data_IF_990985184431
#
_entry.id   IF_990985184431
#
_cell.length_a   1.000
_cell.length_b   1.000
_cell.length_c   1.000
_cell.angle_alpha   90.00
_cell.angle_beta   90.00
_cell.angle_gamma   90.00
#
_symmetry.space_group_name_H-M   'P 1'
#
loop_
_entity.id
_entity.type
_entity.pdbx_description
1 polymer ?
#
# COMPACT_ATOMS: atom_id res chain seq x y z
N UNK A 1 2.23 -3.40 -57.51
CA UNK A 1 3.54 -3.20 -56.23
C UNK A 1 2.85 -1.88 -56.20
N UNK A 2 2.35 -2.00 -54.55
CA UNK A 2 2.06 -0.71 -53.84
C UNK A 2 3.07 0.13 -53.23
N UNK A 3 2.57 1.37 -53.57
CA UNK A 3 3.81 2.59 -53.00
C UNK A 3 3.26 2.22 -51.93
N UNK A 4 4.51 2.40 -50.75
CA UNK A 4 4.17 2.99 -49.46
C UNK A 4 4.62 4.50 -49.10
N UNK A 5 3.25 4.98 -49.03
CA UNK A 5 3.59 6.41 -48.54
C UNK A 5 4.28 6.61 -47.28
N UNK A 6 5.74 6.79 -46.80
CA UNK A 6 6.32 7.38 -45.82
C UNK A 6 5.49 8.47 -45.16
N UNK A 7 4.55 8.37 -44.08
CA UNK A 7 4.08 10.02 -43.62
C UNK A 7 5.28 10.54 -43.03
N UNK A 8 5.43 11.87 -43.24
CA UNK A 8 6.63 12.53 -42.62
C UNK A 8 6.81 12.30 -41.42
N UNK A 9 8.20 12.20 -40.67
CA UNK A 9 8.10 12.37 -38.98
C UNK A 9 7.51 13.78 -38.49
N UNK A 10 7.47 14.71 -39.48
CA UNK A 10 6.88 16.30 -38.79
C UNK A 10 5.34 16.40 -38.51
N UNK A 11 4.74 15.06 -39.08
CA UNK A 11 3.63 15.44 -38.87
C UNK A 11 2.79 14.60 -37.93
N UNK A 12 3.86 13.18 -37.04
CA UNK A 12 3.46 12.67 -35.84
C UNK A 12 4.14 13.74 -35.21
N UNK A 13 4.88 14.14 -34.80
CA UNK A 13 5.23 15.59 -33.82
C UNK A 13 4.34 16.77 -33.79
N UNK A 14 3.57 16.59 -34.94
CA UNK A 14 2.66 18.05 -35.03
C UNK A 14 1.32 17.52 -34.48
N UNK A 15 1.25 16.25 -34.71
CA UNK A 15 0.22 15.77 -34.10
C UNK A 15 0.25 15.45 -32.16
N UNK A 16 0.95 15.27 -32.10
CA UNK A 16 1.30 15.10 -30.54
C UNK A 16 1.33 16.33 -30.09
N UNK A 17 1.75 17.55 -30.45
CA UNK A 17 1.96 18.74 -30.08
C UNK A 17 0.25 19.32 -30.22
N UNK A 18 -0.85 18.34 -31.14
CA UNK A 18 -2.14 18.95 -31.27
C UNK A 18 -3.14 18.62 -29.99
N UNK A 19 -2.59 17.70 -29.38
CA UNK A 19 -3.82 17.12 -28.32
C UNK A 19 -2.81 17.53 -27.19
N UNK A 20 -1.98 18.17 -26.67
CA UNK A 20 -1.71 18.22 -25.16
C UNK A 20 -0.91 19.85 -24.74
N UNK A 21 -1.02 21.17 -25.29
CA UNK A 21 -0.93 22.40 -25.14
C UNK A 21 -0.40 22.96 -23.40
N UNK A 22 -0.66 22.21 -22.73
CA UNK A 22 -0.38 22.80 -21.57
C UNK A 22 0.99 21.56 -20.59
N UNK A 23 1.54 21.02 -21.27
CA UNK A 23 2.40 19.83 -21.00
C UNK A 23 3.90 20.35 -20.81
N UNK A 24 4.13 21.66 -21.75
CA UNK A 24 5.17 22.37 -22.13
C UNK A 24 6.04 23.17 -21.79
N UNK A 25 5.86 23.99 -20.54
CA UNK A 25 6.55 24.73 -20.01
C UNK A 25 7.82 24.14 -19.75
N UNK A 26 8.28 23.61 -18.78
CA UNK A 26 9.18 23.29 -17.66
C UNK A 26 10.33 21.97 -18.68
N UNK A 27 9.79 21.44 -19.57
CA UNK A 27 10.70 20.06 -20.17
C UNK A 27 11.24 21.29 -21.19
N UNK A 28 11.54 22.07 -21.62
CA UNK A 28 11.60 22.50 -23.00
C UNK A 28 12.99 22.77 -22.82
N UNK A 29 13.58 23.01 -21.88
CA UNK A 29 15.44 23.26 -22.19
C UNK A 29 15.85 22.08 -22.18
N UNK A 30 15.83 20.74 -21.81
CA UNK A 30 16.07 19.29 -21.14
C UNK A 30 15.77 18.64 -22.77
N UNK A 31 14.62 18.83 -23.18
CA UNK A 31 14.06 17.78 -23.91
C UNK A 31 14.25 18.70 -25.52
N UNK A 32 14.48 19.97 -25.81
CA UNK A 32 14.98 20.21 -26.68
C UNK A 32 16.58 20.39 -27.13
N UNK A 33 17.45 20.32 -25.72
CA UNK A 33 18.62 19.88 -26.15
C UNK A 33 18.69 18.73 -26.86
N UNK A 34 17.97 17.40 -26.02
CA UNK A 34 18.75 16.27 -26.51
C UNK A 34 17.55 16.28 -27.92
N UNK A 35 16.70 16.43 -27.94
CA UNK A 35 15.91 16.27 -29.36
C UNK A 35 16.27 17.24 -30.40
N UNK A 36 17.66 17.96 -30.00
CA UNK A 36 18.13 18.99 -31.10
C UNK A 36 19.38 18.74 -31.68
N UNK A 37 20.19 17.68 -30.30
CA UNK A 37 20.86 17.08 -30.32
C UNK A 37 21.23 15.67 -31.08
N UNK A 38 20.06 15.28 -30.65
CA UNK A 38 19.29 14.02 -31.83
C UNK A 38 18.62 14.55 -33.12
N UNK A 39 18.18 15.68 -33.54
CA UNK A 39 18.13 15.97 -34.89
C UNK A 39 19.42 16.60 -35.89
N UNK A 40 20.20 17.07 -34.55
CA UNK A 40 21.81 17.33 -35.37
C UNK A 40 22.64 16.63 -35.54
N UNK A 41 22.57 15.19 -34.87
CA UNK A 41 23.25 14.33 -34.94
C UNK A 41 22.78 13.37 -36.17
N UNK A 42 21.38 13.21 -36.31
CA UNK A 42 20.14 13.01 -37.53
C UNK A 42 20.84 13.77 -38.80
N UNK A 43 21.08 15.20 -38.57
CA UNK A 43 21.13 15.68 -39.85
C UNK A 43 22.33 15.62 -40.24
N UNK A 44 23.49 15.28 -39.79
CA UNK A 44 24.88 14.89 -39.27
C UNK A 44 25.60 14.03 -40.34
N UNK A 45 24.40 12.88 -39.63
CA UNK A 45 24.53 11.89 -40.30
C UNK A 45 24.42 11.75 -41.73
N UNK A 46 22.59 12.30 -42.05
CA UNK A 46 22.26 12.41 -43.80
C UNK A 46 22.95 12.97 -44.70
N UNK A 47 23.37 14.28 -43.89
CA UNK A 47 24.33 15.43 -44.75
C UNK A 47 26.28 14.69 -45.11
N UNK A 48 26.34 13.50 -44.84
CA UNK A 48 27.37 12.51 -44.71
C UNK A 48 26.78 11.52 -45.79
N UNK A 49 25.90 10.87 -45.66
CA UNK A 49 25.38 9.57 -46.38
C UNK A 49 24.49 10.10 -47.43
N UNK A 50 24.50 11.83 -47.95
CA UNK A 50 23.80 11.86 -49.53
C UNK A 50 24.45 11.58 -50.36
N UNK A 51 25.44 10.20 -50.08
CA UNK A 51 26.07 9.75 -51.19
C UNK A 51 25.84 8.51 -51.69
N UNK A 52 25.25 7.57 -50.85
CA UNK A 52 25.01 6.47 -51.28
C UNK A 52 23.64 5.63 -51.06
N UNK A 53 22.63 5.35 -51.77
CA UNK A 53 21.28 4.69 -51.45
C UNK A 53 21.24 3.45 -50.55
N UNK A 54 20.92 3.86 -49.24
CA UNK A 54 21.03 3.15 -48.03
C UNK A 54 19.92 3.42 -46.98
N UNK A 55 18.65 2.04 -47.29
CA UNK A 55 18.03 2.13 -46.31
C UNK A 55 18.37 2.38 -44.82
N UNK A 56 17.65 3.45 -43.81
CA UNK A 56 18.14 3.48 -42.93
C UNK A 56 18.43 1.70 -41.71
N UNK A 57 19.50 1.65 -41.10
CA UNK A 57 19.56 0.91 -39.88
C UNK A 57 18.44 0.43 -39.34
N UNK A 58 17.86 -1.00 -39.53
CA UNK A 58 16.72 -1.42 -38.39
C UNK A 58 17.06 -0.90 -37.07
N UNK A 59 18.26 -0.78 -36.88
CA UNK A 59 18.67 -0.27 -35.21
C UNK A 59 18.27 1.33 -35.18
N UNK A 60 17.89 1.93 -35.73
CA UNK A 60 17.48 3.52 -35.99
C UNK A 60 16.13 3.67 -35.70
N UNK A 61 15.50 2.86 -36.04
CA UNK A 61 13.89 2.72 -35.86
C UNK A 61 13.38 2.14 -34.71
N UNK A 62 14.59 0.89 -34.08
CA UNK A 62 14.30 0.15 -33.07
C UNK A 62 14.68 1.04 -31.74
N UNK A 63 15.72 1.86 -31.90
CA UNK A 63 16.07 3.22 -30.63
C UNK A 63 14.85 4.13 -31.04
N UNK A 64 14.60 4.63 -31.85
CA UNK A 64 13.45 5.54 -31.72
C UNK A 64 12.09 5.09 -30.95
N UNK A 65 12.14 3.90 -31.48
CA UNK A 65 10.31 3.43 -30.79
C UNK A 65 10.61 3.01 -29.28
N UNK A 66 12.04 2.67 -29.10
CA UNK A 66 12.42 2.54 -27.50
C UNK A 66 12.33 3.34 -26.73
N UNK A 67 13.00 4.82 -27.62
CA UNK A 67 12.49 6.23 -26.52
C UNK A 67 11.37 6.63 -26.37
N UNK A 68 10.38 6.19 -27.50
CA UNK A 68 8.54 5.86 -27.49
C UNK A 68 8.34 5.90 -26.58
N UNK A 69 8.81 4.21 -26.34
CA UNK A 69 7.85 3.24 -25.71
C UNK A 69 8.11 3.50 -24.42
N UNK A 70 9.19 4.37 -23.85
CA UNK A 70 9.88 4.98 -22.55
C UNK A 70 8.77 6.07 -22.18
N UNK A 71 8.28 7.01 -23.08
CA UNK A 71 7.36 8.40 -22.99
C UNK A 71 5.49 7.66 -22.66
N UNK A 72 5.64 7.60 -21.15
CA UNK A 72 4.48 7.36 -20.70
C UNK A 72 3.61 7.89 -20.75
N UNK A 73 2.26 7.77 -20.57
CA UNK A 73 0.62 8.94 -20.71
C UNK A 73 0.94 10.21 -19.43
N UNK A 74 1.51 9.90 -18.34
CA UNK A 74 1.45 10.33 -17.08
C UNK A 74 2.90 10.49 -17.10
N UNK A 75 2.50 12.54 -16.53
CA UNK A 75 3.91 12.98 -16.87
C UNK A 75 4.34 12.83 -15.13
N UNK A 76 5.89 11.87 -14.85
CA UNK A 76 5.91 11.92 -13.69
C UNK A 76 6.41 13.01 -12.75
N UNK A 77 5.62 13.55 -11.60
CA UNK A 77 6.11 14.57 -10.63
C UNK A 77 6.36 13.84 -9.20
N UNK A 78 5.99 12.63 -8.98
CA UNK A 78 6.71 12.40 -7.60
C UNK A 78 7.68 12.30 -7.69
N UNK A 79 8.14 12.71 -5.99
CA UNK A 79 9.53 12.67 -5.77
C UNK A 79 10.35 11.55 -5.09
N UNK A 80 9.39 9.99 -5.37
CA UNK A 80 10.08 9.27 -5.86
C UNK A 80 9.87 8.28 -6.95
N UNK A 81 10.87 7.85 -7.85
CA UNK A 81 10.56 6.99 -8.39
C UNK A 81 11.39 5.20 -8.09
N UNK A 82 10.71 4.21 -8.15
CA UNK A 82 10.96 2.69 -7.72
C UNK A 82 11.79 2.36 -8.68
N UNK A 83 12.42 1.07 -8.35
CA UNK A 83 13.24 0.43 -8.68
C UNK A 83 12.85 -0.64 -10.13
N UNK A 84 11.62 -0.34 -10.02
CA UNK A 84 10.57 -1.30 -11.72
C UNK A 84 10.77 -0.40 -12.35
N UNK A 85 11.17 -0.85 -13.87
CA UNK A 85 11.05 -0.12 -15.00
C UNK A 85 9.72 0.80 -15.02
N UNK A 86 9.66 1.89 -15.72
CA UNK A 86 8.44 2.56 -16.06
C UNK A 86 8.18 2.13 -17.54
N UNK A 87 6.63 2.41 -17.72
CA UNK A 87 5.86 1.69 -18.62
C UNK A 87 6.29 0.78 -19.36
N UNK A 88 7.23 -0.63 -18.80
CA UNK A 88 7.67 -1.37 -19.58
C UNK A 88 6.55 -2.46 -20.59
N UNK A 89 5.45 -2.38 -19.41
CA UNK A 89 4.54 -3.42 -19.87
C UNK A 89 2.92 -2.39 -20.56
N UNK A 90 2.76 -1.65 -19.97
CA UNK A 90 1.77 -0.11 -20.84
C UNK A 90 2.28 1.20 -20.93
N UNK A 91 1.22 1.39 -21.86
CA UNK A 91 1.60 3.32 -21.83
C UNK A 91 0.81 4.15 -20.67
N UNK A 92 0.01 3.32 -20.03
CA UNK A 92 -0.82 3.94 -19.19
C UNK A 92 -0.65 3.76 -17.11
N UNK A 93 0.52 2.68 -17.66
CA UNK A 93 0.68 2.09 -16.23
C UNK A 93 2.29 2.58 -15.75
N UNK A 94 2.82 3.16 -15.22
CA UNK A 94 4.12 3.73 -15.20
C UNK A 94 4.98 1.95 -14.57
N UNK A 95 4.54 1.80 -13.34
CA UNK A 95 5.50 0.46 -12.69
C UNK A 95 3.89 -0.29 -12.60
N UNK A 96 4.07 -1.29 -13.90
CA UNK A 96 3.32 -2.20 -13.32
C UNK A 96 2.74 -3.26 -12.37
N UNK A 97 4.04 -3.85 -12.23
CA UNK A 97 3.99 -4.84 -10.71
C UNK A 97 3.75 -3.62 -9.60
N UNK A 98 4.57 -2.79 -9.40
CA UNK A 98 3.60 -2.32 -8.35
C UNK A 98 2.12 -1.84 -8.00
N UNK A 99 1.94 -1.58 -8.99
CA UNK A 99 0.34 -1.25 -9.34
C UNK A 99 -0.03 -2.92 -8.90
N UNK A 100 -0.32 -3.03 -9.36
CA UNK A 100 -1.32 -4.88 -9.02
C UNK A 100 -0.65 -5.27 -7.71
N UNK A 101 0.60 -5.47 -7.25
CA UNK A 101 0.66 -6.14 -5.92
C UNK A 101 -0.07 -5.48 -5.04
N UNK A 102 -0.02 -3.87 -4.97
CA UNK A 102 -1.03 -2.96 -4.08
C UNK A 102 -2.41 -3.59 -3.75
N UNK A 103 -2.99 -4.22 -4.52
CA UNK A 103 -4.14 -4.76 -4.66
C UNK A 103 -4.18 -6.01 -3.45
N UNK A 104 -3.30 -6.39 -3.08
CA UNK A 104 -2.75 -6.92 -1.59
C UNK A 104 -3.34 -6.58 -0.91
N UNK A 105 -2.91 -5.06 -0.27
CA UNK A 105 -3.65 -4.20 0.81
C UNK A 105 -5.29 -4.39 0.92
N UNK A 106 -5.61 -4.00 0.22
CA UNK A 106 -6.93 -3.57 -0.27
C UNK A 106 -7.47 -5.35 -0.13
N UNK A 107 -7.03 -6.64 -0.38
CA UNK A 107 -7.55 -7.91 -0.49
C UNK A 107 -7.19 -7.72 1.29
N UNK A 108 -6.35 -8.08 1.38
CA UNK A 108 -6.23 -7.94 2.92
C UNK A 108 -7.12 -6.94 4.18
N UNK A 109 -7.21 -5.60 3.82
CA UNK A 109 -7.85 -4.36 4.62
C UNK A 109 -9.36 -5.27 4.52
N UNK A 110 -10.14 -5.21 3.06
CA UNK A 110 -11.11 -5.90 2.78
C UNK A 110 -11.93 -7.18 3.44
N UNK A 111 -10.99 -8.14 3.81
CA UNK A 111 -10.95 -9.65 4.43
C UNK A 111 -10.68 -9.58 6.02
N UNK A 112 -10.31 -8.18 6.52
CA UNK A 112 -9.99 -8.10 7.69
C UNK A 112 -10.99 -7.42 8.43
N UNK A 113 -11.66 -6.47 7.95
CA UNK A 113 -13.04 -5.50 7.87
C UNK A 113 -13.97 -6.59 7.80
N UNK A 114 -14.26 -7.70 7.25
CA UNK A 114 -15.50 -8.79 6.59
C UNK A 114 -15.51 -10.07 8.01
N UNK A 115 -14.38 -10.27 8.03
CA UNK A 115 -13.95 -11.36 8.79
C UNK A 115 -13.84 -11.02 9.67
N UNK A 116 -13.30 -10.09 10.31
CA UNK A 116 -13.17 -10.46 12.57
C UNK A 116 -14.58 -9.99 12.68
N UNK A 117 -14.24 -10.20 14.14
CA UNK A 117 -15.36 -9.75 15.15
C UNK A 117 -14.40 -8.46 15.46
N UNK A 118 -15.12 -7.31 14.50
CA UNK A 118 -14.79 -6.15 15.07
C UNK A 118 -16.16 -5.38 15.76
N UNK A 119 -16.23 -5.73 17.10
CA UNK A 119 -17.39 -4.17 17.76
C UNK A 119 -16.75 -3.71 17.61
N UNK A 120 -17.82 -2.80 16.52
CA UNK A 120 -18.44 -0.92 16.54
C UNK A 120 -17.48 -0.48 15.42
N UNK A 121 -16.82 0.24 15.36
CA UNK A 121 -16.45 1.32 13.93
C UNK A 121 -14.91 1.20 13.53
N UNK A 122 -14.33 1.48 14.96
CA UNK A 122 -13.13 1.60 15.19
C UNK A 122 -12.18 0.28 13.98
N UNK A 123 -12.13 -0.67 14.54
CA UNK A 123 -11.43 -1.79 13.54
C UNK A 123 -11.52 -2.01 12.40
N UNK A 124 -13.00 -1.47 11.92
CA UNK A 124 -13.32 -1.64 10.76
C UNK A 124 -12.70 -0.60 10.36
N UNK A 125 -12.96 0.54 10.58
CA UNK A 125 -11.85 1.94 9.51
C UNK A 125 -10.73 0.74 10.08
N UNK A 126 -9.84 0.84 11.07
CA UNK A 126 -8.72 0.37 10.63
C UNK A 126 -8.12 -0.27 9.34
N UNK A 127 -8.75 -1.30 9.09
CA UNK A 127 -8.62 -2.43 8.14
C UNK A 127 -9.22 -2.00 7.08
N UNK A 128 -10.15 -0.84 6.98
CA UNK A 128 -10.81 -0.37 5.76
C UNK A 128 -9.40 0.96 4.87
N UNK A 129 -8.92 1.15 6.37
CA UNK A 129 -7.77 2.35 6.12
C UNK A 129 -6.75 1.57 5.02
N UNK A 130 -6.27 0.17 5.64
CA UNK A 130 -5.52 -0.41 4.61
C UNK A 130 -5.47 -0.77 3.31
N UNK A 131 -7.19 -0.63 2.94
CA UNK A 131 -7.62 -0.86 1.65
C UNK A 131 -7.82 0.65 0.89
N UNK A 132 -7.71 1.74 1.73
CA UNK A 132 -7.41 3.12 1.41
C UNK A 132 -6.10 3.37 0.52
N UNK A 133 -5.29 2.71 1.82
CA UNK A 133 -4.06 2.99 1.20
C UNK A 133 -3.37 2.38 -0.05
N UNK A 134 -4.11 0.59 -0.04
CA UNK A 134 -4.02 0.27 -1.07
C UNK A 134 -4.69 0.72 -3.03
N UNK A 135 -5.30 1.82 -2.42
CA UNK A 135 -6.06 2.43 -3.87
C UNK A 135 -5.24 3.61 -4.06
N UNK A 136 -4.45 3.99 -2.91
CA UNK A 136 -3.42 5.54 -3.03
C UNK A 136 -2.76 4.73 -3.76
N UNK A 137 -1.60 3.48 -3.56
CA UNK A 137 -0.55 3.19 -3.92
C UNK A 137 -1.25 2.37 -5.12
N UNK A 138 -1.73 1.76 -5.92
CA UNK A 138 -2.43 1.52 -6.72
C UNK A 138 -2.27 2.79 -7.75
N UNK A 139 -2.98 3.70 -7.89
CA UNK A 139 -2.77 5.39 -8.30
C UNK A 139 -2.04 5.81 -8.66
N UNK A 140 -0.86 5.76 -6.85
CA UNK A 140 0.69 6.18 -7.39
C UNK A 140 1.54 5.56 -8.27
N UNK A 141 1.56 3.78 -8.08
CA UNK A 141 2.44 3.22 -9.00
C UNK A 141 1.87 3.24 -10.29
N UNK A 142 0.41 3.55 -10.80
CA UNK A 142 0.24 3.58 -11.97
C UNK A 142 0.51 4.65 -12.79
N UNK A 143 0.30 5.73 -11.80
CA UNK A 143 1.06 7.38 -12.39
C UNK A 143 2.01 8.11 -12.40
N UNK A 144 2.39 7.85 -11.37
CA UNK A 144 3.75 8.57 -10.22
C UNK A 144 3.63 10.15 -10.40
N UNK A 145 2.50 10.39 -10.36
CA UNK A 145 2.19 11.71 -10.02
C UNK A 145 2.42 11.74 -8.12
N UNK A 146 2.38 13.62 -7.93
CA UNK A 146 2.94 13.63 -6.69
C UNK A 146 1.67 13.93 -5.74
N UNK A 147 0.41 13.87 -6.66
CA UNK A 147 -1.07 13.96 -6.04
C UNK A 147 -1.02 12.60 -5.48
N UNK A 148 -1.03 11.62 -6.56
CA UNK A 148 -1.20 10.45 -6.41
C UNK A 148 -0.39 9.83 -5.27
N UNK A 149 1.15 9.89 -5.40
CA UNK A 149 2.02 9.60 -3.96
C UNK A 149 1.29 9.89 -2.36
N UNK A 150 0.66 11.41 -2.72
CA UNK A 150 -0.10 12.38 -0.96
C UNK A 150 -1.04 11.20 -0.66
N UNK A 151 -1.82 10.49 -2.15
CA UNK A 151 -2.70 9.48 -1.79
C UNK A 151 -2.61 7.86 -1.21
N UNK A 152 -1.32 7.48 -1.60
CA UNK A 152 -0.49 6.50 -0.74
C UNK A 152 -0.32 7.07 0.43
N UNK A 153 0.22 7.81 0.85
CA UNK A 153 1.35 7.85 2.14
C UNK A 153 0.52 8.56 3.13
N UNK A 154 -0.35 9.46 3.01
CA UNK A 154 -1.69 10.26 3.73
C UNK A 154 -2.22 9.23 4.31
N UNK A 155 -3.17 8.46 3.84
CA UNK A 155 -3.80 6.94 4.42
C UNK A 155 -2.96 6.19 5.54
N UNK A 156 -1.72 5.90 4.93
CA UNK A 156 -0.70 5.63 6.03
C UNK A 156 -0.70 5.71 7.29
N UNK A 157 -0.55 7.31 7.18
CA UNK A 157 -0.82 7.75 8.82
C UNK A 157 -2.01 7.80 9.22
N UNK A 158 -3.09 7.77 8.49
CA UNK A 158 -4.54 7.50 9.32
C UNK A 158 -4.41 6.20 9.54
N UNK A 159 -4.28 5.26 8.98
CA UNK A 159 -4.05 4.02 9.56
C UNK A 159 -3.52 3.79 10.52
N UNK A 160 -1.76 4.15 10.76
CA UNK A 160 -1.42 4.63 11.98
C UNK A 160 -1.84 4.99 12.91
N UNK A 161 -1.95 6.10 13.33
CA UNK A 161 -3.06 6.67 14.40
C UNK A 161 -4.11 6.51 14.77
N UNK A 162 -4.86 5.22 13.81
CA UNK A 162 -6.05 4.78 13.94
C UNK A 162 -5.74 3.41 14.68
N UNK A 163 -4.48 2.53 14.89
CA UNK A 163 -3.98 1.20 15.22
C UNK A 163 -3.51 2.24 16.72
N UNK A 164 -2.52 3.31 16.74
CA UNK A 164 -2.03 3.65 17.88
C UNK A 164 -2.81 4.12 18.82
N UNK A 165 -3.86 4.24 19.09
CA UNK A 165 -4.79 4.23 19.85
C UNK A 165 -5.23 3.37 20.95
N UNK A 166 -6.12 2.01 20.12
CA UNK A 166 -6.21 1.08 20.99
C UNK A 166 -4.87 0.59 21.78
N UNK A 167 -3.82 0.40 20.97
CA UNK A 167 -2.64 0.38 21.67
C UNK A 167 -2.21 1.26 23.13
N UNK A 168 -2.46 2.51 22.76
CA UNK A 168 -2.43 3.38 24.02
C UNK A 168 -3.14 2.78 25.17
N UNK A 169 -4.59 2.70 24.79
CA UNK A 169 -5.13 2.26 25.67
C UNK A 169 -5.76 1.02 26.86
N UNK A 170 -4.90 0.54 25.66
CA UNK A 170 -4.44 -1.47 25.72
C UNK A 170 -3.41 -1.22 27.30
N UNK A 171 -2.71 0.11 27.47
CA UNK A 171 -1.55 -0.17 28.43
C UNK A 171 -1.85 0.79 29.57
N UNK A 172 -2.53 2.18 29.29
CA UNK A 172 -2.91 2.88 30.04
C UNK A 172 -4.17 3.23 30.55
N UNK A 173 -4.65 2.27 29.84
CA UNK A 173 -6.52 2.74 29.82
C UNK A 173 -6.90 3.71 29.36
N UNK A 174 -7.91 4.05 29.34
CA UNK A 174 -9.13 5.01 28.85
C UNK A 174 -8.66 6.32 28.73
N UNK A 175 -8.27 6.91 27.63
CA UNK A 175 -7.11 8.47 27.80
C UNK A 175 -8.58 9.39 27.72
N UNK A 176 -9.78 9.55 27.46
CA UNK A 176 -10.59 10.44 27.20
C UNK A 176 -10.46 11.23 25.84
N UNK A 177 -11.43 12.41 26.18
CA UNK A 177 -11.48 13.07 24.54
C UNK A 177 -9.98 14.17 23.98
N UNK A 178 -9.26 13.65 24.55
CA UNK A 178 -7.66 14.95 24.55
C UNK A 178 -6.94 13.94 23.12
N UNK A 179 -6.98 12.24 23.26
CA UNK A 179 -6.34 11.33 22.58
C UNK A 179 -6.95 12.05 20.93
N UNK A 180 -8.26 11.57 21.28
CA UNK A 180 -8.66 11.48 19.63
C UNK A 180 -8.63 12.72 18.77
N UNK A 181 -9.07 13.78 19.59
CA UNK A 181 -8.62 15.59 19.23
C UNK A 181 -7.58 15.71 18.85
N UNK A 182 -6.27 15.13 19.82
CA UNK A 182 -4.74 15.33 19.26
C UNK A 182 -4.54 14.51 18.43
N UNK A 183 -5.28 13.02 18.15
CA UNK A 183 -4.79 12.48 16.49
C UNK A 183 -5.81 13.07 15.24
N UNK A 184 -6.40 13.56 15.14
CA UNK A 184 -7.20 14.02 14.60
C UNK A 184 -6.67 15.49 14.03
N UNK A 185 -6.09 16.55 14.44
CA UNK A 185 -5.11 17.47 15.05
C UNK A 185 -3.91 16.96 13.79
N UNK A 186 -3.12 15.64 14.61
CA UNK A 186 -2.24 15.51 13.64
C UNK A 186 -2.51 15.00 12.22
N UNK A 187 -3.42 13.82 11.99
CA UNK A 187 -4.04 13.77 10.83
C UNK A 187 -4.14 14.92 9.70
N UNK A 188 -4.80 16.15 10.19
CA UNK A 188 -5.10 17.02 9.44
C UNK A 188 -3.86 18.30 8.92
N UNK A 189 -2.91 18.72 9.81
CA UNK A 189 -1.78 18.72 9.97
C UNK A 189 -0.77 18.01 8.81
N UNK A 190 -0.29 16.58 8.60
CA UNK A 190 0.02 15.86 8.48
C UNK A 190 -0.64 15.76 7.14
N UNK A 191 -1.76 16.29 6.62
CA UNK A 191 -2.30 15.98 5.05
C UNK A 191 -2.24 17.15 4.27
N UNK A 192 -1.92 18.42 5.58
CA UNK A 192 -1.86 19.55 4.96
C UNK A 192 -0.02 19.63 4.51
N UNK A 193 0.72 18.92 5.52
CA UNK A 193 2.16 19.06 5.26
C UNK A 193 2.35 18.56 3.98
N UNK A 194 2.14 17.09 3.84
CA UNK A 194 2.35 16.03 3.16
C UNK A 194 1.73 16.51 1.34
N UNK A 195 0.38 16.99 1.20
CA UNK A 195 -0.33 17.75 -0.28
C UNK A 195 0.23 18.80 -0.26
N UNK A 196 0.56 19.75 0.52
CA UNK A 196 0.93 21.34 -0.07
C UNK A 196 2.75 21.28 -0.14
N UNK A 197 3.36 20.37 0.58
CA UNK A 197 5.05 20.28 0.13
C UNK A 197 4.66 19.21 -1.31
N UNK A 198 6.16 19.94 -1.68
CA UNK A 198 6.48 18.91 -2.75
C UNK A 198 7.87 18.48 -2.71
N UNK A 199 8.54 17.21 -3.96
CA UNK A 199 9.52 16.78 -3.92
C UNK A 199 9.89 16.09 -2.49
N UNK A 200 11.47 16.19 -2.29
CA UNK A 200 11.53 16.15 -0.71
C UNK A 200 11.03 15.86 0.29
N UNK A 201 10.72 16.96 0.42
CA UNK A 201 10.00 17.76 1.53
C UNK A 201 8.51 16.89 1.72
N UNK A 202 7.74 16.95 0.49
CA UNK A 202 6.65 15.93 0.52
C UNK A 202 6.97 14.58 1.83
N UNK A 203 8.22 13.54 0.92
CA UNK A 203 8.57 12.79 1.35
C UNK A 203 9.25 12.82 2.91
N UNK A 204 10.04 13.67 3.28
CA UNK A 204 10.66 13.94 4.74
C UNK A 204 9.10 14.12 5.59
N UNK A 205 8.34 14.71 5.51
CA UNK A 205 7.01 15.30 6.56
C UNK A 205 6.47 13.49 6.31
N UNK A 206 5.99 12.94 5.25
CA UNK A 206 5.42 11.93 5.64
C UNK A 206 6.23 10.72 6.30
N UNK A 207 7.39 10.49 6.13
CA UNK A 207 8.40 9.65 7.04
C UNK A 207 8.56 10.21 8.28
N UNK A 208 8.54 11.50 8.82
CA UNK A 208 8.80 11.56 10.07
C UNK A 208 7.08 11.20 10.80
N UNK A 209 6.54 11.48 10.42
CA UNK A 209 5.35 11.96 10.77
C UNK A 209 4.59 9.81 11.02
N UNK A 210 4.88 9.39 9.57
CA UNK A 210 4.25 8.15 9.68
C UNK A 210 5.56 7.11 10.62
N UNK A 211 7.10 7.44 10.12
CA UNK A 211 7.87 6.89 11.01
C UNK A 211 7.87 6.45 12.35
N UNK A 212 7.63 7.41 13.36
CA UNK A 212 7.51 8.20 14.79
C UNK A 212 5.63 7.27 15.06
N UNK A 213 5.28 7.19 14.49
CA UNK A 213 3.94 6.42 14.90
C UNK A 213 4.00 5.26 14.93
N UNK A 214 4.80 4.54 13.78
CA UNK A 214 4.83 3.35 13.51
C UNK A 214 5.85 2.70 14.88
N UNK A 215 7.05 3.42 15.12
CA UNK A 215 8.01 3.04 16.35
C UNK A 215 6.86 3.09 17.44
N UNK A 216 6.14 4.00 17.36
CA UNK A 216 5.15 3.86 18.73
C UNK A 216 4.33 2.61 18.96
N UNK A 217 4.01 2.27 17.78
CA UNK A 217 2.74 1.03 18.01
C UNK A 217 4.05 -0.04 17.95
N UNK A 218 4.96 -0.05 17.42
CA UNK A 218 5.66 -1.45 17.61
C UNK A 218 6.31 -1.81 19.31
N UNK A 219 6.84 -0.42 19.63
CA UNK A 219 7.03 -0.64 21.01
C UNK A 219 5.60 -0.90 22.19
N UNK A 220 4.90 -0.74 21.71
CA UNK A 220 3.40 -0.49 22.70
C UNK A 220 2.53 -1.88 22.14
N UNK A 221 3.31 -2.69 20.89
CA UNK A 221 2.79 -3.72 20.87
C UNK A 221 4.14 -4.66 21.55
N UNK A 222 4.66 -4.41 21.40
CA UNK A 222 6.06 -5.14 22.42
C UNK A 222 5.88 -5.82 23.68
N UNK A 223 5.50 -4.27 24.05
CA UNK A 223 5.09 -4.24 25.48
C UNK A 223 3.97 -5.24 25.95
N UNK A 224 2.89 -5.21 25.18
CA UNK A 224 1.83 -6.04 25.23
C UNK A 224 2.15 -7.29 25.18
N UNK A 225 2.97 -7.57 23.84
CA UNK A 225 3.63 -9.23 23.34
C UNK A 225 4.48 -9.71 25.10
N UNK A 226 5.20 -8.55 25.80
CA UNK A 226 6.10 -9.00 27.24
C UNK A 226 5.28 -9.59 28.02
N UNK A 227 4.21 -8.96 28.61
CA UNK A 227 2.90 -9.12 29.07
C UNK A 227 2.68 -10.29 29.12
N UNK A 228 2.25 -11.10 27.91
CA UNK A 228 0.71 -11.66 27.50
C UNK A 228 1.48 -12.86 27.22
N UNK A 229 3.04 -12.86 26.36
CA UNK A 229 3.62 -14.01 25.62
C UNK A 229 3.37 -15.38 26.13
N UNK A 230 3.18 -15.61 27.49
CA UNK A 230 3.28 -16.69 28.32
C UNK A 230 1.93 -17.24 28.46
N UNK A 231 0.98 -16.37 29.04
CA UNK A 231 -0.40 -16.29 28.92
C UNK A 231 -1.62 -16.33 27.27
N UNK A 232 -1.26 -15.69 26.77
CA UNK A 232 -2.04 -15.95 25.22
C UNK A 232 -0.99 -16.26 24.35
N UNK A 233 -1.19 -17.72 24.07
CA UNK A 233 -0.39 -18.03 22.34
C UNK A 233 -1.03 -17.36 21.51
N UNK A 234 -2.04 -17.25 21.03
CA UNK A 234 -2.58 -15.98 20.14
C UNK A 234 -1.47 -14.88 19.94
N UNK A 235 -1.67 -14.10 21.17
CA UNK A 235 -0.46 -13.02 21.33
C UNK A 235 0.57 -12.98 20.86
N UNK A 236 1.42 -14.43 21.35
CA UNK A 236 2.68 -14.45 20.59
C UNK A 236 3.11 -14.96 19.50
N UNK A 237 1.96 -15.50 19.28
CA UNK A 237 1.78 -15.79 17.64
C UNK A 237 1.93 -14.81 16.46
N UNK A 238 0.46 -13.89 16.58
CA UNK A 238 0.74 -13.23 16.09
C UNK A 238 1.69 -12.18 15.57
N UNK A 239 2.33 -11.34 17.34
CA UNK A 239 3.71 -10.72 17.12
C UNK A 239 4.56 -11.03 16.19
N UNK A 240 5.22 -12.89 16.65
CA UNK A 240 6.25 -12.97 16.63
C UNK A 240 6.19 -13.11 14.67
N UNK A 241 5.20 -13.60 14.19
CA UNK A 241 5.01 -14.12 12.68
C UNK A 241 5.18 -12.21 11.67
N UNK A 242 4.02 -11.49 12.90
CA UNK A 242 3.73 -10.34 12.15
C UNK A 242 5.07 -9.22 12.25
N UNK A 243 5.74 -8.93 12.76
CA UNK A 243 7.04 -8.60 13.46
C UNK A 243 7.87 -9.22 12.75
N UNK A 244 8.20 -10.42 11.80
CA UNK A 244 9.43 -11.29 11.23
C UNK A 244 9.40 -10.66 9.55
N UNK A 245 7.59 -10.88 9.48
CA UNK A 245 7.42 -10.71 8.08
C UNK A 245 7.46 -9.12 7.82
N UNK A 246 7.13 -8.48 8.37
CA UNK A 246 6.89 -6.81 8.28
C UNK A 246 8.20 -6.22 8.53
N UNK A 247 9.35 -6.80 9.11
CA UNK A 247 11.02 -6.63 9.39
C UNK A 247 11.42 -6.73 8.07
N UNK A 248 11.48 -8.21 7.15
CA UNK A 248 11.23 -8.21 6.02
C UNK A 248 11.27 -7.64 4.84
N UNK A 249 9.81 -7.09 4.72
CA UNK A 249 9.24 -6.15 3.91
C UNK A 249 10.21 -5.08 3.93
N UNK A 250 10.25 -4.78 5.07
CA UNK A 250 11.04 -3.10 5.58
C UNK A 250 12.90 -3.67 4.70
N UNK A 251 13.16 -4.57 4.98
CA UNK A 251 14.60 -5.14 4.21
C UNK A 251 14.95 -4.84 3.03
N UNK A 252 13.45 -5.26 2.47
CA UNK A 252 13.24 -5.41 0.89
C UNK A 252 12.97 -3.99 0.34
N UNK A 253 12.01 -3.09 0.88
CA UNK A 253 11.56 -2.39 0.42
C UNK A 253 12.83 -1.01 0.50
N UNK A 254 13.79 -1.24 1.56
CA UNK A 254 14.72 -0.43 1.82
C UNK A 254 16.20 -0.72 0.99
N UNK A 255 16.17 -1.96 0.37
CA UNK A 255 16.99 -2.93 -0.57
C UNK A 255 16.82 -2.12 -1.79
N UNK A 256 15.31 -2.21 -2.46
CA UNK A 256 15.05 -1.44 -3.53
C UNK A 256 14.56 0.11 -3.61
N UNK A 257 14.89 0.64 -2.61
CA UNK A 257 15.03 1.96 -2.39
C UNK A 257 16.43 2.44 -2.68
N UNK A 258 17.42 2.06 -1.88
CA UNK A 258 18.94 2.56 -1.84
C UNK A 258 19.89 1.58 -2.75
N UNK A 259 19.44 0.55 -2.95
CA UNK A 259 20.35 -0.63 -3.55
C UNK A 259 19.67 -0.71 -5.27
N UNK A 260 18.82 -0.51 -6.03
CA UNK A 260 18.37 -0.31 -7.20
C UNK A 260 18.90 -1.01 -8.04
N UNK A 261 20.25 0.05 -8.36
CA UNK A 261 21.42 -0.15 -9.00
C UNK A 261 22.55 -1.56 -9.35
N UNK A 262 22.09 -2.06 -8.17
CA UNK A 262 22.85 -3.83 -7.58
C UNK A 262 21.79 -4.26 -8.02
N UNK A 263 20.06 -4.10 -7.57
CA UNK A 263 19.53 -5.37 -8.09
C UNK A 263 18.30 -5.70 -8.75
N UNK A 264 18.49 -4.39 -9.66
CA UNK A 264 17.67 -4.08 -10.80
C UNK A 264 17.99 -4.89 -12.34
N UNK A 265 19.11 -5.67 -12.59
CA UNK A 265 19.11 -6.42 -13.52
C UNK A 265 19.88 -5.57 -14.83
N UNK A 266 20.67 -4.65 -14.37
CA UNK A 266 20.99 -3.87 -15.20
C UNK A 266 22.66 -3.76 -15.29
N UNK A 267 23.45 -2.99 -15.96
CA UNK A 267 24.83 -3.13 -15.84
C UNK A 267 25.79 -3.20 -14.84
N UNK A 268 25.51 -2.94 -13.65
CA UNK A 268 26.20 -2.68 -12.55
C UNK A 268 25.31 -4.19 -11.71
N UNK A 269 24.54 -4.17 -11.70
CA UNK A 269 23.19 -5.39 -11.43
C UNK A 269 24.17 -6.97 -10.86
N UNK A 270 24.00 -7.15 -9.32
CA UNK A 270 24.54 -8.64 -8.98
C UNK A 270 22.99 -9.49 -9.63
N UNK A 271 22.11 -9.15 -9.52
CA UNK A 271 21.03 -10.09 -10.41
C UNK A 271 21.00 -9.88 -12.05
N UNK A 272 20.46 -11.04 -12.56
CA UNK A 272 21.00 -11.05 -14.10
C UNK A 272 19.09 -10.30 -14.51
N UNK A 273 17.91 -10.16 -13.53
CA UNK A 273 16.57 -9.62 -13.35
C UNK A 273 16.65 -8.33 -12.71
N UNK A 274 15.86 -7.81 -12.84
CA UNK A 274 14.70 -6.93 -11.66
C UNK A 274 13.70 -7.91 -10.79
N UNK A 275 14.16 -8.36 -9.65
CA UNK A 275 13.04 -9.10 -9.24
C UNK A 275 11.38 -8.52 -8.24
N UNK A 276 11.82 -7.27 -8.77
CA UNK A 276 10.31 -6.52 -8.53
C UNK A 276 10.58 -6.19 -6.53
N UNK A 277 11.32 -6.23 -6.34
CA UNK A 277 11.45 -5.96 -4.92
C UNK A 277 10.05 -5.05 -4.33
N UNK A 278 10.21 -4.25 -4.88
CA UNK A 278 8.90 -3.62 -4.45
C UNK A 278 7.37 -3.84 -4.04
N UNK A 279 6.98 -4.19 -5.06
CA UNK A 279 5.92 -5.45 -5.27
C UNK A 279 6.08 -6.56 -4.47
N UNK A 280 7.01 -7.14 -4.07
CA UNK A 280 6.81 -8.17 -2.96
C UNK A 280 6.86 -7.55 -1.15
N UNK A 281 7.33 -6.15 -1.57
CA UNK A 281 7.46 -5.55 -0.20
C UNK A 281 5.64 -5.07 0.20
N UNK A 282 4.81 -4.50 -1.05
CA UNK A 282 3.61 -4.78 -1.19
C UNK A 282 2.91 -5.49 -0.24
N UNK A 283 3.33 -7.03 -0.70
CA UNK A 283 2.53 -8.55 -0.22
C UNK A 283 3.25 -8.69 1.00
N UNK A 284 4.34 -8.51 1.59
CA UNK A 284 4.68 -8.73 2.95
C UNK A 284 4.35 -8.12 4.02
N UNK A 285 4.30 -6.70 3.75
CA UNK A 285 3.52 -5.40 4.19
C UNK A 285 2.30 -5.83 4.81
N UNK A 286 1.14 -6.27 3.60
CA UNK A 286 0.31 -6.42 3.87
C UNK A 286 -0.49 -7.52 4.65
N UNK A 287 0.17 -8.46 4.35
CA UNK A 287 -0.20 -9.49 5.72
C UNK A 287 0.40 -8.89 6.62
N UNK A 288 2.26 -8.85 7.12
CA UNK A 288 2.91 -8.77 7.93
C UNK A 288 1.92 -7.41 9.08
N UNK A 289 1.17 -6.30 8.60
CA UNK A 289 0.54 -5.40 9.04
C UNK A 289 -1.08 -6.21 9.25
N UNK A 290 -1.85 -6.97 8.29
CA UNK A 290 -2.75 -8.18 9.09
C UNK A 290 -2.98 -8.69 10.20
N UNK A 291 -1.72 -9.07 10.12
CA UNK A 291 -1.31 -9.73 11.92
C UNK A 291 -1.27 -8.76 13.18
N UNK A 292 -0.71 -7.99 12.57
CA UNK A 292 -0.08 -6.80 13.70
C UNK A 292 -1.77 -6.12 13.53
N UNK A 293 -2.57 -5.66 13.23
CA UNK A 293 -3.91 -5.41 13.51
C UNK A 293 -4.98 -6.39 14.28
N UNK A 294 -4.62 -7.75 13.67
CA UNK A 294 -5.35 -8.82 14.24
C UNK A 294 -4.95 -8.81 15.61
N UNK A 295 -4.01 -9.17 16.29
CA UNK A 295 -3.07 -9.08 17.17
C UNK A 295 -3.64 -7.83 18.25
N UNK A 296 -3.81 -6.72 17.55
CA UNK A 296 -4.40 -5.54 18.40
C UNK A 296 -5.61 -5.31 18.94
N UNK A 297 -6.58 -5.82 17.65
CA UNK A 297 -8.38 -6.15 17.84
C UNK A 297 -8.08 -7.28 18.94
N UNK A 298 -7.57 -8.42 19.07
CA UNK A 298 -7.66 -9.54 19.82
C UNK A 298 -7.32 -8.81 21.22
N UNK A 299 -6.53 -8.05 20.95
CA UNK A 299 -5.50 -7.92 22.69
C UNK A 299 -6.89 -7.08 22.90
N UNK A 300 -7.45 -6.13 22.41
CA UNK A 300 -8.54 -5.08 23.12
C UNK A 300 -9.94 -5.60 23.22
N UNK A 301 -10.59 -6.69 22.15
CA UNK A 301 -11.58 -7.28 23.09
C UNK A 301 -10.98 -8.20 24.01
N UNK A 302 -9.83 -9.07 24.51
CA UNK A 302 -9.52 -9.23 25.46
C UNK A 302 -9.96 -8.20 27.16
N UNK A 303 -9.31 -7.61 26.64
CA UNK A 303 -9.15 -6.45 28.25
C UNK A 303 -10.41 -5.68 28.25
N UNK A 304 -11.42 -6.10 26.92
CA UNK A 304 -12.56 -5.46 27.51
C UNK A 304 -13.48 -6.57 27.50
N UNK A 305 -12.61 -7.80 28.18
CA UNK A 305 -13.82 -8.73 28.54
C UNK A 305 -14.51 -9.80 27.34
N UNK A 306 -14.40 -9.39 26.41
CA UNK A 306 -14.87 -9.96 25.70
C UNK A 306 -14.24 -11.67 25.26
N UNK A 307 -15.33 -12.80 25.07
CA UNK A 307 -14.72 -13.80 25.04
C UNK A 307 -14.61 -14.39 23.46
N UNK A 308 -13.73 -14.15 23.05
CA UNK A 308 -13.27 -14.33 21.79
C UNK A 308 -11.74 -15.30 21.64
N UNK A 309 -11.44 -15.76 20.52
CA UNK A 309 -10.58 -16.86 19.77
C UNK A 309 -10.24 -16.26 18.64
N UNK A 310 -8.85 -17.04 18.52
CA UNK A 310 -8.19 -16.77 16.87
C UNK A 310 -8.13 -18.34 16.28
N UNK A 311 -9.18 -17.96 15.15
CA UNK A 311 -9.49 -18.93 14.24
C UNK A 311 -8.80 -19.19 12.96
N UNK A 312 -7.60 -20.03 12.35
CA UNK A 312 -7.52 -19.67 11.19
C UNK A 312 -8.03 -20.26 9.75
N UNK A 313 -8.84 -19.17 8.74
CA UNK A 313 -9.36 -19.41 7.58
C UNK A 313 -8.26 -19.69 6.39
N UNK A 314 -8.89 -20.28 5.34
CA UNK A 314 -8.03 -20.37 4.23
C UNK A 314 -6.90 -21.74 4.28
N UNK A 315 -7.40 -22.75 4.67
CA UNK A 315 -5.83 -23.68 4.95
C UNK A 315 -4.83 -23.22 6.06
N UNK A 316 -5.43 -22.47 7.05
CA UNK A 316 -4.38 -22.43 7.83
C UNK A 316 -3.57 -20.69 7.65
N UNK A 317 -3.88 -19.90 6.69
CA UNK A 317 -3.01 -18.76 6.32
C UNK A 317 -3.71 -17.70 7.12
N UNK A 318 -5.31 -17.56 7.17
CA UNK A 318 -5.53 -16.61 7.71
C UNK A 318 -6.02 -16.47 9.15
N UNK A 319 -5.81 -15.89 10.00
CA UNK A 319 -6.42 -15.92 11.49
C UNK A 319 -6.88 -14.74 11.42
N UNK A 320 -8.18 -14.98 12.20
CA UNK A 320 -9.47 -14.54 12.30
C UNK A 320 -9.96 -14.27 13.76
N UNK A 321 -10.26 -13.46 14.20
CA UNK A 321 -11.25 -13.16 15.51
C UNK A 321 -11.88 -13.40 15.55
N UNK A 322 -13.00 -14.25 16.20
CA UNK A 322 -14.26 -15.01 16.52
C UNK A 322 -14.97 -14.82 17.73
N UNK A 323 -16.37 -14.88 18.35
CA UNK A 323 -17.18 -14.92 19.48
C UNK A 323 -16.35 -16.46 19.76
N UNK A 324 -16.63 -16.53 21.00
CA UNK A 324 -16.63 -18.18 21.27
C UNK A 324 -17.85 -18.20 21.53
N UNK A 325 -18.51 -19.12 20.21
CA UNK A 325 -19.54 -20.02 20.48
C UNK A 325 -19.64 -20.91 21.81
N UNK A 326 -20.83 -20.63 22.66
CA UNK A 326 -20.85 -21.78 23.40
C UNK A 326 -20.99 -23.23 23.04
N UNK A 327 -19.71 -23.86 23.33
CA UNK A 327 -20.20 -25.83 22.94
C UNK A 327 -21.51 -25.79 22.84
N UNK A 328 -21.71 -26.44 22.31
CA UNK A 328 -23.12 -27.36 22.50
C UNK A 328 -22.95 -28.33 23.99
N UNK A 329 -22.26 -28.79 24.44
CA UNK A 329 -21.85 -29.34 25.69
C UNK A 329 -22.25 -27.98 26.61
N UNK A 330 -22.00 -26.96 26.65
CA UNK A 330 -21.73 -25.85 27.48
C UNK A 330 -23.59 -25.35 27.71
N UNK A 331 -23.88 -25.08 26.20
CA UNK A 331 -25.24 -24.96 26.27
C UNK A 331 -26.12 -25.91 27.00
N UNK A 332 -26.26 -26.94 27.00
CA UNK A 332 -26.93 -28.21 27.41
C UNK A 332 -26.31 -28.18 29.01
N UNK A 333 -25.19 -27.99 29.83
CA UNK A 333 -24.74 -27.57 30.95
C UNK A 333 -25.75 -26.46 31.64
N UNK A 334 -25.80 -25.20 30.63
CA UNK A 334 -26.36 -24.33 31.32
C UNK A 334 -28.03 -24.23 31.53
N UNK A 335 -28.66 -25.28 30.13
CA UNK A 335 -30.17 -25.76 30.74
C UNK A 335 -30.36 -26.68 31.78
N UNK A 336 -29.45 -27.56 32.08
CA UNK A 336 -29.14 -28.25 33.12
C UNK A 336 -29.10 -27.87 34.70
N UNK A 337 -28.45 -26.88 34.35
CA UNK A 337 -28.18 -25.63 35.80
C UNK A 337 -29.94 -24.94 36.06
N UNK A 338 -30.63 -24.50 35.40
CA UNK A 338 -31.72 -24.31 35.77
C UNK A 338 -32.68 -24.67 36.71
N UNK A 339 -32.62 -24.38 38.15
CA UNK A 339 -33.40 -24.78 39.04
C UNK A 339 -34.79 -25.32 38.13
N UNK A 340 -35.28 -26.48 38.76
CA UNK A 340 -36.91 -26.54 38.27
C UNK A 340 -37.76 -25.53 38.64
N UNK A 341 -38.39 -24.82 38.03
CA UNK A 341 -39.58 -24.14 38.75
C UNK A 341 -40.89 -25.07 38.74
N UNK A 342 -40.85 -25.62 40.31
CA UNK A 342 -41.67 -26.10 41.19
C UNK A 342 -42.91 -25.00 40.38
N UNK A 343 -43.78 -26.30 39.38
CA UNK A 343 -44.99 -25.98 39.42
C UNK A 343 -45.93 -25.87 40.82
N UNK A 344 -46.19 -24.63 41.05
CA UNK A 344 -47.04 -24.65 42.16
C UNK A 344 -47.32 -22.65 41.81
N UNK A 345 -48.57 -22.15 41.20
CA UNK A 345 -49.86 -21.35 41.74
C UNK A 345 -50.82 -21.75 40.72
N UNK A 346 -52.02 -21.73 41.00
CA UNK A 346 -53.51 -21.85 40.89
C UNK A 346 -54.03 -20.95 39.78
N UNK A 347 -54.17 -20.60 38.83
CA UNK A 347 -55.19 -19.52 38.23
C UNK A 347 -56.74 -20.03 38.34
N UNK A 348 -56.96 -19.34 39.58
CA UNK A 348 -58.55 -19.14 39.30
C UNK A 348 -59.42 -17.84 40.09
N UNK A 349 -59.88 -16.96 39.48
CA UNK A 349 -60.50 -15.86 39.51
C UNK A 349 -60.91 -14.87 38.47
N UNK A 350 -61.37 -15.02 37.25
CA UNK A 350 -62.78 -15.23 36.94
C UNK A 350 -63.31 -13.19 37.85
N UNK A 351 -64.26 -13.10 36.53
CA UNK A 351 -64.78 -11.55 36.74
C UNK A 351 -64.00 -10.47 35.67
N UNK A 352 -63.85 -9.99 34.16
CA UNK A 352 -65.42 -10.04 33.44
C UNK A 352 -65.17 -10.50 32.23
#
# INVERSE_FOLDING_TARGET
>A
MQEIEFIPTIDVLQSITENCPECYSHQKENLLVDARLYVGLVLSEFKLRRSDNLVPPQSFASNFLLIMSRIGYWQTTSSVDWCENNYEYSHYIAEFWNTFSSLAMIIFGEAGARMNLCEGFRFKLAFRLISVVGVGSLLFHATLTSEMQALDEVPMVWSALTLVHPLIESIYGPQGYWLPIAQVIHAILCTLAVTIAKGDMQFIFFHMSFGSLELLSLYLMHRIYSLKKSSHPAVKYLFERGVIIYSLAIAIWLTDLYMCDYVNGGEKSILPFNPQLHSIWHLLASFGLYLLVVLTLYNFLWESGVKCNVVYRFGGLVPVVVKNSLSFKDVKKLERSKPRKNSFISIYSREF
#
